data_IF_470196315065
#
_entry.id   IF_470196315065
#
_cell.length_a   1.000
_cell.length_b   1.000
_cell.length_c   1.000
_cell.angle_alpha   90.00
_cell.angle_beta   90.00
_cell.angle_gamma   90.00
#
_symmetry.space_group_name_H-M   'P 1'
#
loop_
_entity.id
_entity.type
_entity.pdbx_description
1 polymer ?
#
# COMPACT_ATOMS: atom_id res chain seq x y z
N UNK A 1 -9.03 -6.57 -13.55
CA UNK A 1 -10.11 -5.79 -12.70
C UNK A 1 -10.36 -4.66 -13.27
N UNK A 2 -11.55 -3.61 -13.19
CA UNK A 2 -11.93 -2.35 -14.03
C UNK A 2 -11.02 -1.64 -13.08
N UNK A 3 -11.58 0.07 -12.93
CA UNK A 3 -10.44 0.76 -11.85
C UNK A 3 -12.07 0.99 -10.69
N UNK A 4 -13.04 0.75 -10.91
CA UNK A 4 -14.18 0.33 -9.97
C UNK A 4 -14.40 -0.11 -9.19
N UNK A 5 -14.11 -1.64 -9.78
CA UNK A 5 -14.01 -2.81 -9.00
C UNK A 5 -12.58 -2.58 -8.16
N UNK A 6 -11.32 -1.67 -8.77
CA UNK A 6 -10.28 -1.88 -7.94
C UNK A 6 -10.35 -1.08 -6.13
N UNK A 7 -11.40 0.23 -6.78
CA UNK A 7 -12.08 1.07 -5.56
C UNK A 7 -12.17 0.04 -4.17
N UNK A 8 -13.20 -0.57 -4.84
CA UNK A 8 -13.51 -2.60 -3.35
C UNK A 8 -12.22 -3.09 -3.09
N UNK A 9 -11.62 -3.46 -4.05
CA UNK A 9 -10.52 -4.29 -3.84
C UNK A 9 -9.49 -4.05 -3.15
N UNK A 10 -9.02 -2.45 -3.37
CA UNK A 10 -7.72 -2.09 -2.65
C UNK A 10 -8.05 -1.27 -1.13
N UNK A 11 -9.61 -1.26 -0.57
CA UNK A 11 -10.06 -1.12 0.55
C UNK A 11 -10.29 -2.50 1.46
N UNK A 12 -10.50 -3.23 0.96
CA UNK A 12 -10.86 -4.57 1.19
C UNK A 12 -9.11 -5.02 1.52
N UNK A 13 -8.54 -4.97 0.46
CA UNK A 13 -6.98 -5.90 0.77
C UNK A 13 -6.29 -4.93 1.54
N UNK A 14 -6.30 -3.62 1.69
CA UNK A 14 -5.40 -2.67 2.82
C UNK A 14 -6.20 -3.16 4.40
N UNK A 15 -7.38 -3.36 4.42
CA UNK A 15 -7.78 -4.04 5.66
C UNK A 15 -7.69 -5.21 6.14
N UNK A 16 -8.14 -6.24 5.45
CA UNK A 16 -6.60 -7.70 5.36
C UNK A 16 -5.55 -7.36 5.80
N UNK A 17 -4.85 -6.98 5.15
CA UNK A 17 -3.53 -6.93 5.10
C UNK A 17 -3.26 -5.96 6.70
N UNK A 18 -3.64 -4.96 6.87
CA UNK A 18 -4.02 -4.77 8.65
C UNK A 18 -3.98 -5.74 9.77
N UNK A 19 -4.69 -6.64 9.01
CA UNK A 19 -5.48 -7.18 10.02
C UNK A 19 -4.07 -8.60 10.45
N UNK A 20 -3.45 -8.78 8.78
CA UNK A 20 -2.19 -9.76 9.32
C UNK A 20 -0.98 -9.30 9.88
N UNK A 21 -0.62 -8.07 10.04
CA UNK A 21 0.63 -7.12 10.33
C UNK A 21 0.26 -6.66 11.70
N UNK A 22 -0.56 -6.98 12.14
CA UNK A 22 -1.33 -6.47 13.75
C UNK A 22 -1.10 -7.94 14.73
N UNK A 23 -0.36 -7.58 15.61
CA UNK A 23 -0.53 -8.78 16.96
C UNK A 23 0.25 -8.33 17.75
N UNK A 24 0.56 -8.47 18.88
CA UNK A 24 1.46 -8.60 19.93
C UNK A 24 2.27 -6.98 20.01
N UNK A 25 1.24 -6.04 20.50
CA UNK A 25 1.45 -4.62 20.28
C UNK A 25 2.17 -3.97 19.11
N UNK A 26 2.28 -4.51 17.79
CA UNK A 26 2.56 -3.71 17.14
C UNK A 26 1.28 -3.87 15.96
N UNK A 27 1.89 -3.40 14.92
CA UNK A 27 0.73 -3.13 13.80
C UNK A 27 0.24 -1.99 13.72
N UNK A 28 -1.08 -2.15 12.96
CA UNK A 28 -1.89 -0.60 13.05
C UNK A 28 -3.11 -0.41 13.62
N UNK A 29 -2.98 0.70 13.99
CA UNK A 29 -3.89 1.65 14.68
C UNK A 29 -4.63 2.73 14.11
N UNK A 30 -6.11 2.25 14.26
CA UNK A 30 -7.20 3.01 12.87
C UNK A 30 -7.53 4.43 14.10
N UNK A 31 -6.84 5.73 13.98
CA UNK A 31 -7.37 6.50 14.73
C UNK A 31 -8.50 7.26 14.21
N UNK A 32 -8.86 7.88 12.81
CA UNK A 32 -9.83 8.41 12.21
C UNK A 32 -10.25 7.32 10.99
N UNK A 33 -11.67 7.35 10.35
CA UNK A 33 -11.78 7.41 9.20
C UNK A 33 -12.93 7.83 9.00
N UNK A 34 -13.17 9.34 8.19
CA UNK A 34 -13.96 9.51 8.23
C UNK A 34 -14.24 10.62 7.00
N UNK A 35 -14.94 11.11 6.33
CA UNK A 35 -15.27 11.71 4.90
C UNK A 35 -14.84 13.07 5.14
N UNK A 36 -13.58 13.70 4.26
CA UNK A 36 -13.36 14.91 4.28
C UNK A 36 -13.81 15.83 2.61
N UNK A 37 -13.92 17.37 2.90
CA UNK A 37 -14.25 17.72 2.10
C UNK A 37 -12.81 19.40 1.67
N UNK A 38 -13.03 20.10 0.70
CA UNK A 38 -12.00 20.94 0.65
C UNK A 38 -10.68 21.21 0.52
N UNK A 39 -10.35 19.91 0.46
CA UNK A 39 -8.73 19.52 0.46
C UNK A 39 -8.53 19.44 -0.69
N UNK A 40 -7.80 20.43 -1.67
CA UNK A 40 -7.16 20.15 -3.12
C UNK A 40 -6.03 19.06 -3.10
N UNK A 41 -6.09 18.32 -3.86
CA UNK A 41 -5.05 17.88 -4.53
C UNK A 41 -4.92 17.66 -5.75
N UNK A 42 -3.64 16.98 -6.45
CA UNK A 42 -3.49 16.92 -7.66
C UNK A 42 -3.72 18.65 -8.48
N UNK A 43 -3.05 19.13 -7.90
CA UNK A 43 -3.51 20.78 -8.54
C UNK A 43 -4.85 21.23 -8.27
N UNK A 44 -5.46 20.78 -7.43
CA UNK A 44 -7.39 20.92 -7.60
C UNK A 44 -8.34 20.10 -8.02
N UNK A 45 -7.18 18.91 -8.75
CA UNK A 45 -8.26 18.21 -9.45
C UNK A 45 -9.28 17.03 -8.86
N UNK A 46 -9.13 17.13 -7.21
CA UNK A 46 -9.85 16.20 -6.41
C UNK A 46 -9.96 17.04 -4.68
N UNK A 47 -10.41 17.28 -4.76
CA UNK A 47 -11.11 17.66 -3.11
C UNK A 47 -11.71 17.24 -2.11
N UNK A 48 -12.20 16.68 -2.42
CA UNK A 48 -13.24 15.79 -1.30
C UNK A 48 -13.14 13.98 -1.51
N UNK A 49 -13.65 12.96 -0.36
CA UNK A 49 -13.07 11.55 -0.45
C UNK A 49 -13.25 11.34 1.02
N UNK A 50 -12.18 10.53 1.51
CA UNK A 50 -12.19 9.63 2.52
C UNK A 50 -10.67 9.94 2.93
N UNK A 51 -10.92 10.61 4.70
CA UNK A 51 -9.64 10.76 5.25
C UNK A 51 -9.20 9.60 6.30
N UNK A 52 -8.07 8.86 6.50
CA UNK A 52 -8.12 8.10 7.43
C UNK A 52 -6.66 8.18 8.07
N UNK A 53 -6.43 8.53 9.39
CA UNK A 53 -5.55 8.78 10.16
C UNK A 53 -5.04 7.17 10.68
N UNK A 54 -3.59 6.72 10.92
CA UNK A 54 -3.47 5.53 11.48
C UNK A 54 -1.74 6.02 12.29
N UNK A 55 -2.00 4.56 13.02
CA UNK A 55 -0.30 4.80 13.69
C UNK A 55 -0.16 3.26 13.93
N UNK A 56 1.71 3.75 13.25
CA UNK A 56 1.90 2.42 13.07
C UNK A 56 2.80 2.02 13.89
N UNK A 57 3.03 0.58 14.84
CA UNK A 57 3.92 0.37 15.59
C UNK A 57 5.00 -0.43 14.81
N UNK A 58 6.01 -0.34 14.85
CA UNK A 58 7.22 -1.20 13.87
C UNK A 58 7.62 -2.16 14.97
N UNK A 59 7.86 -1.52 15.93
CA UNK A 59 9.05 -2.88 16.79
C UNK A 59 9.48 -3.79 16.08
N UNK A 60 9.49 -4.43 15.96
CA UNK A 60 10.00 -5.96 15.31
C UNK A 60 10.04 -6.26 13.81
N UNK A 61 9.12 -5.29 13.41
CA UNK A 61 9.06 -4.66 11.69
C UNK A 61 10.56 -3.83 11.34
N UNK A 62 11.49 -3.42 12.49
CA UNK A 62 12.36 -2.61 11.52
C UNK A 62 13.53 -3.72 12.04
N UNK A 63 15.11 -3.96 11.31
CA UNK A 63 16.03 -4.70 11.42
C UNK A 63 16.53 -4.42 12.69
N UNK A 64 17.22 -5.54 13.45
CA UNK A 64 17.43 -5.26 14.35
C UNK A 64 18.59 -4.47 15.08
N UNK A 65 19.90 -4.00 14.00
CA UNK A 65 20.30 -2.48 14.70
C UNK A 65 19.88 -1.42 14.65
N UNK A 66 18.78 -0.81 13.57
CA UNK A 66 18.08 -0.34 13.54
C UNK A 66 16.67 0.38 14.87
N UNK A 67 17.08 -0.83 15.69
CA UNK A 67 15.97 -1.08 16.42
C UNK A 67 16.79 -0.77 18.61
N UNK A 68 18.19 -1.16 18.07
CA UNK A 68 19.04 -1.35 19.38
C UNK A 68 19.65 0.17 18.79
N UNK A 69 19.24 1.22 18.16
CA UNK A 69 19.97 2.38 17.84
C UNK A 69 18.48 3.24 18.21
N UNK A 70 17.55 3.17 17.76
CA UNK A 70 15.79 3.74 17.98
C UNK A 70 15.93 4.20 19.16
N UNK A 71 15.56 5.49 19.49
CA UNK A 71 15.38 6.53 20.45
C UNK A 71 13.75 5.99 20.54
N UNK A 72 13.10 6.70 21.75
CA UNK A 72 11.96 6.31 21.71
C UNK A 72 10.99 7.31 21.24
N UNK A 73 10.04 6.15 20.91
CA UNK A 73 9.20 7.45 19.11
C UNK A 73 9.51 7.24 18.20
N UNK A 74 11.13 7.04 17.73
CA UNK A 74 11.28 6.49 16.77
C UNK A 74 11.18 5.28 15.88
N UNK A 75 10.27 4.51 16.45
CA UNK A 75 9.33 3.16 15.76
C UNK A 75 7.68 3.53 15.83
N UNK A 76 7.43 4.68 16.24
CA UNK A 76 5.94 4.93 15.73
C UNK A 76 5.46 5.69 14.31
N UNK A 77 4.85 5.51 13.43
CA UNK A 77 4.69 6.11 12.30
C UNK A 77 3.60 7.12 12.43
N UNK A 78 2.78 7.50 11.72
CA UNK A 78 1.43 8.03 11.63
C UNK A 78 1.75 7.87 10.19
N UNK A 79 0.04 7.84 9.54
CA UNK A 79 0.00 7.91 8.44
C UNK A 79 -1.23 8.60 8.10
N UNK A 80 -1.26 10.04 7.28
CA UNK A 80 -2.41 10.52 6.88
C UNK A 80 -2.61 10.15 5.44
N UNK A 81 -3.84 9.78 5.32
CA UNK A 81 -4.46 9.52 3.69
C UNK A 81 -5.67 9.86 3.32
N UNK A 82 -5.69 10.88 2.35
CA UNK A 82 -6.62 11.34 1.64
C UNK A 82 -6.77 10.75 0.38
N UNK A 83 -8.25 9.74 -0.09
CA UNK A 83 -8.71 8.86 -0.66
C UNK A 83 -9.53 9.48 -1.17
N UNK A 84 -9.53 9.95 -2.63
CA UNK A 84 -10.45 10.73 -3.62
C UNK A 84 -10.43 10.22 -5.09
N UNK A 85 -10.98 8.79 -4.66
CA UNK A 85 -10.45 8.26 -5.80
C UNK A 85 -11.27 8.43 -7.34
N UNK A 86 -10.25 8.43 -8.48
CA UNK A 86 -9.20 7.23 -8.52
C UNK A 86 -7.78 8.01 -8.13
N UNK A 87 -7.61 8.91 -7.68
CA UNK A 87 -6.27 9.41 -7.08
C UNK A 87 -6.71 9.14 -5.12
N UNK A 88 -5.60 9.35 -4.96
CA UNK A 88 -5.14 9.08 -3.36
C UNK A 88 -3.91 9.30 -2.96
N UNK A 89 -3.68 10.08 -2.40
CA UNK A 89 -2.33 10.70 -1.18
C UNK A 89 -2.23 10.19 0.10
N UNK A 90 -1.04 9.36 0.43
CA UNK A 90 -0.72 8.74 1.55
C UNK A 90 0.45 9.89 2.24
N UNK A 91 0.79 10.15 3.38
CA UNK A 91 1.75 10.66 3.97
C UNK A 91 2.25 10.17 4.96
N UNK A 92 3.39 9.22 5.57
CA UNK A 92 4.12 8.85 6.44
C UNK A 92 4.87 10.10 6.99
N UNK A 93 4.89 10.04 8.37
CA UNK A 93 5.75 10.64 9.32
C UNK A 93 6.40 10.03 10.61
N UNK A 94 7.17 11.03 11.00
CA UNK A 94 7.12 10.44 12.49
C UNK A 94 7.45 11.25 13.25
N UNK A 95 6.43 12.13 14.18
CA UNK A 95 6.30 12.79 14.50
C UNK A 95 6.78 12.82 15.92
N UNK A 96 7.34 11.83 16.50
CA UNK A 96 7.89 11.72 18.09
C UNK A 96 9.29 11.39 18.04
N UNK A 97 9.78 11.42 16.44
CA UNK A 97 11.18 11.50 17.03
C UNK A 97 12.11 12.42 15.54
N UNK A 98 11.58 11.75 14.42
CA UNK A 98 12.40 12.43 13.28
C UNK A 98 11.90 13.60 12.55
N UNK A 99 10.67 13.41 13.02
CA UNK A 99 9.51 15.18 12.70
C UNK A 99 9.98 15.38 10.88
N UNK A 100 9.76 16.40 10.59
CA UNK A 100 10.13 17.16 9.58
C UNK A 100 11.68 16.86 8.51
N UNK A 101 12.08 15.78 9.55
CA UNK A 101 13.57 14.98 8.62
C UNK A 101 13.05 13.65 8.37
N UNK A 102 11.58 12.92 7.99
CA UNK A 102 11.20 11.84 7.70
C UNK A 102 9.70 12.13 7.12
N UNK A 103 9.48 11.88 5.97
CA UNK A 103 8.38 11.44 5.35
C UNK A 103 8.12 10.65 4.13
N UNK A 104 7.29 9.81 3.75
CA UNK A 104 7.19 8.90 2.31
C UNK A 104 6.33 9.74 2.12
N UNK A 105 5.93 9.89 1.03
CA UNK A 105 4.50 10.71 0.36
C UNK A 105 4.61 9.79 -0.83
N UNK A 106 3.13 8.61 -1.19
CA UNK A 106 2.75 7.96 -2.38
C UNK A 106 1.32 8.90 -2.51
N UNK A 107 1.70 9.06 -3.77
CA UNK A 107 0.67 9.34 -4.94
C UNK A 107 0.44 8.65 -5.60
N UNK A 108 -0.98 8.10 -5.66
CA UNK A 108 -1.39 7.23 -6.54
C UNK A 108 -2.65 7.71 -7.61
N UNK A 109 -2.40 7.01 -8.78
CA UNK A 109 -3.80 6.93 -9.62
C UNK A 109 -3.85 6.01 -10.50
N UNK A 110 -5.05 5.54 -10.22
CA UNK A 110 -5.66 4.36 -10.89
C UNK A 110 -6.20 5.16 -11.77
N UNK A 111 -5.63 4.12 -13.12
CA UNK A 111 -6.24 4.64 -14.50
C UNK A 111 -6.45 3.19 -15.18
N UNK A 112 -7.55 3.11 -16.48
CA UNK A 112 -7.84 2.12 -17.62
C UNK A 112 -7.31 2.17 -18.34
N UNK A 113 -5.66 1.83 -18.23
CA UNK A 113 -4.91 1.45 -19.49
C UNK A 113 -3.86 0.67 -19.21
N UNK A 114 -3.03 0.57 -19.73
CA UNK A 114 -2.10 -0.48 -19.64
C UNK A 114 -0.51 -0.20 -18.93
N UNK A 115 -0.18 0.79 -18.63
CA UNK A 115 1.05 1.71 -18.19
C UNK A 115 1.68 2.29 -18.97
N UNK A 116 0.72 2.92 -20.52
CA UNK A 116 1.09 3.74 -21.14
C UNK A 116 1.09 5.05 -20.86
N UNK A 117 0.39 5.43 -19.98
CA UNK A 117 0.23 6.85 -18.74
C UNK A 117 1.67 7.42 -19.07
N UNK A 118 2.32 8.90 -19.37
CA UNK A 118 3.01 9.40 -18.77
C UNK A 118 3.16 10.16 -18.26
N UNK A 119 3.90 10.62 -17.36
CA UNK A 119 3.38 12.04 -16.58
C UNK A 119 2.24 12.78 -15.60
N UNK A 120 1.32 11.18 -15.15
CA UNK A 120 0.04 11.30 -14.92
C UNK A 120 -0.07 12.40 -13.30
N UNK A 121 1.24 12.24 -12.93
CA UNK A 121 1.42 13.06 -11.65
C UNK A 121 1.65 14.43 -11.50
N UNK A 122 1.59 14.81 -12.82
CA UNK A 122 1.92 16.28 -13.23
C UNK A 122 3.29 16.58 -12.93
N UNK A 123 4.31 16.16 -12.50
CA UNK A 123 5.83 16.63 -11.88
C UNK A 123 5.86 17.47 -13.42
N UNK A 124 7.05 18.26 -12.25
CA UNK A 124 7.78 19.39 -13.60
C UNK A 124 8.39 18.89 -14.17
N UNK A 125 9.22 19.19 -15.08
CA UNK A 125 10.45 18.76 -15.98
C UNK A 125 11.37 18.29 -15.19
N UNK A 126 12.35 18.91 -14.04
CA UNK A 126 13.27 18.58 -13.01
C UNK A 126 12.98 17.35 -12.15
N UNK A 127 11.98 17.18 -11.76
CA UNK A 127 11.12 16.06 -11.05
C UNK A 127 10.94 15.10 -11.82
N UNK A 128 10.52 15.30 -13.17
CA UNK A 128 10.51 14.15 -14.32
C UNK A 128 11.86 13.62 -15.00
N UNK A 129 12.55 14.25 -14.90
CA UNK A 129 14.01 14.15 -15.31
C UNK A 129 14.79 13.23 -14.45
N UNK A 130 14.17 13.42 -13.18
CA UNK A 130 14.78 12.51 -11.43
C UNK A 130 14.34 11.46 -11.60
N UNK A 131 13.11 10.88 -11.81
CA UNK A 131 12.30 9.99 -11.42
C UNK A 131 12.58 8.97 -12.21
N UNK A 132 12.70 8.05 -11.56
CA UNK A 132 12.94 6.55 -11.79
C UNK A 132 11.47 5.93 -12.26
N UNK A 133 11.38 4.84 -13.51
CA UNK A 133 10.02 4.37 -13.65
C UNK A 133 10.42 2.85 -13.22
N UNK A 134 9.83 1.96 -12.85
CA UNK A 134 9.97 0.65 -12.25
C UNK A 134 8.26 0.16 -12.64
N UNK A 135 8.34 -1.23 -13.58
CA UNK A 135 7.30 -1.77 -13.46
C UNK A 135 7.30 -3.05 -12.83
N UNK A 136 6.26 -3.05 -12.16
CA UNK A 136 5.91 -4.24 -11.19
C UNK A 136 4.62 -5.72 -11.34
N UNK A 137 4.87 -6.49 -12.12
CA UNK A 137 4.54 -7.32 -12.36
C UNK A 137 3.62 -8.39 -11.02
N UNK A 138 2.57 -8.20 -11.25
CA UNK A 138 2.45 -9.43 -9.67
C UNK A 138 2.04 -10.58 -10.57
N UNK A 139 2.62 -11.36 -11.21
CA UNK A 139 2.90 -12.86 -12.10
C UNK A 139 4.29 -12.44 -11.68
N UNK A 140 4.99 -11.69 -11.60
CA UNK A 140 6.77 -12.54 -11.31
C UNK A 140 7.14 -13.32 -9.59
N UNK A 141 7.55 -13.95 -9.70
CA UNK A 141 8.34 -14.82 -8.66
C UNK A 141 8.53 -13.75 -7.71
N UNK A 142 7.80 -14.43 -6.07
CA UNK A 142 8.76 -13.52 -4.86
C UNK A 142 9.61 -13.89 -4.26
N UNK A 143 10.66 -13.68 -3.59
CA UNK A 143 11.25 -14.57 -2.79
C UNK A 143 10.62 -15.41 -1.62
N UNK A 144 11.31 -16.61 -1.29
CA UNK A 144 10.75 -17.94 -0.60
C UNK A 144 10.32 -17.15 1.13
N UNK A 145 11.21 -15.99 1.19
CA UNK A 145 10.09 -15.60 2.73
C UNK A 145 9.22 -14.74 2.40
N UNK A 146 8.62 -14.28 1.21
CA UNK A 146 7.07 -13.84 0.66
C UNK A 146 6.53 -14.25 0.29
N UNK A 147 6.63 -16.25 -0.22
CA UNK A 147 5.68 -16.66 -1.06
C UNK A 147 4.94 -17.66 -0.19
N UNK A 148 3.32 -16.96 -0.43
CA UNK A 148 2.05 -17.99 -0.04
C UNK A 148 1.61 -18.67 -1.34
N UNK A 149 1.09 -19.89 -1.31
CA UNK A 149 0.69 -20.45 -2.29
C UNK A 149 -1.15 -19.71 -2.46
N UNK A 150 -1.32 -19.18 -1.31
CA UNK A 150 -2.70 -18.78 -1.32
C UNK A 150 -3.06 -17.79 -2.22
N UNK A 151 -1.65 -16.35 -2.08
CA UNK A 151 -1.44 -15.20 -2.84
C UNK A 151 -0.77 -15.88 -4.37
N UNK A 152 -0.35 -16.61 -4.57
CA UNK A 152 0.33 -16.72 -5.77
C UNK A 152 -0.89 -16.65 -7.30
N UNK A 153 -1.04 -15.09 -7.92
CA UNK A 153 -1.64 -15.11 -9.04
C UNK A 153 -1.38 -16.03 -10.37
N UNK A 154 -0.33 -16.80 -10.54
CA UNK A 154 0.14 -17.46 -11.29
C UNK A 154 -0.72 -19.04 -11.20
N UNK A 155 -1.42 -19.41 -9.89
CA UNK A 155 -2.22 -20.26 -9.68
C UNK A 155 -3.35 -20.02 -9.07
N UNK A 156 -3.62 -19.02 -8.97
CA UNK A 156 -5.09 -18.63 -8.37
C UNK A 156 -6.44 -18.02 -9.85
N UNK A 157 -7.97 -19.27 -9.42
CA UNK A 157 -8.54 -18.62 -10.59
C UNK A 157 -10.14 -18.54 -9.61
N UNK A 158 -10.79 -17.27 -10.33
CA UNK A 158 -11.71 -16.68 -8.86
C UNK A 158 -12.62 -17.47 -9.80
N UNK A 159 -13.82 -17.91 -8.32
CA UNK A 159 -14.86 -18.84 -8.99
C UNK A 159 -16.03 -18.15 -9.68
N UNK A 160 -16.05 -16.92 -9.03
CA UNK A 160 -17.08 -15.92 -9.08
C UNK A 160 -16.72 -14.70 -10.95
N UNK A 161 -15.41 -14.64 -10.92
CA UNK A 161 -15.23 -14.23 -12.03
C UNK A 161 -14.66 -14.47 -13.29
N UNK A 162 -13.95 -16.07 -12.95
CA UNK A 162 -13.40 -16.83 -13.79
C UNK A 162 -12.00 -16.43 -14.41
N UNK A 163 -11.75 -15.06 -13.50
CA UNK A 163 -10.50 -14.33 -14.11
C UNK A 163 -9.20 -15.10 -13.33
N UNK A 164 -7.95 -15.20 -13.77
CA UNK A 164 -6.78 -16.20 -13.76
C UNK A 164 -6.77 -17.63 -14.81
N UNK A 165 -5.55 -18.26 -14.03
CA UNK A 165 -4.53 -17.66 -13.73
C UNK A 165 -3.70 -16.64 -14.69
N UNK A 166 -2.98 -15.85 -13.82
CA UNK A 166 -1.89 -15.11 -14.85
C UNK A 166 -0.49 -15.84 -15.05
N UNK A 167 -0.44 -15.29 -16.00
CA UNK A 167 0.78 -15.87 -16.56
C UNK A 167 2.44 -14.88 -16.53
N UNK A 168 3.21 -15.70 -15.95
CA UNK A 168 4.93 -15.20 -15.99
C UNK A 168 5.26 -15.77 -17.37
N UNK A 169 4.74 -14.61 -18.28
CA UNK A 169 5.84 -14.75 -19.66
C UNK A 169 6.66 -13.67 -19.84
N UNK A 170 7.72 -13.37 -20.43
CA UNK A 170 8.52 -12.68 -21.07
C UNK A 170 8.26 -11.51 -21.86
N UNK A 171 8.13 -9.81 -20.84
CA UNK A 171 7.83 -9.18 -21.58
C UNK A 171 6.40 -9.07 -21.60
N UNK A 172 5.69 -9.38 -20.20
CA UNK A 172 4.56 -9.08 -19.36
C UNK A 172 3.11 -9.25 -20.48
N UNK A 173 3.49 -10.45 -21.99
CA UNK A 173 1.80 -10.93 -22.72
C UNK A 173 0.54 -10.88 -22.30
N UNK A 174 0.85 -10.96 -21.23
CA UNK A 174 -0.47 -11.16 -20.07
C UNK A 174 -1.12 -10.04 -20.15
N UNK A 175 -0.58 -8.90 -20.06
CA UNK A 175 -1.54 -7.44 -19.73
C UNK A 175 -1.90 -6.84 -21.34
N UNK A 176 -1.42 -7.82 -22.33
CA UNK A 176 -2.15 -7.28 -23.41
C UNK A 176 -3.39 -8.40 -23.88
N UNK A 177 -3.55 -9.63 -23.16
CA UNK A 177 -4.41 -11.04 -22.98
C UNK A 177 -5.67 -10.93 -22.40
N UNK A 178 -5.55 -9.99 -21.14
CA UNK A 178 -7.23 -10.00 -20.37
C UNK A 178 -7.31 -8.81 -20.64
N UNK A 179 -8.77 -8.69 -19.73
CA UNK A 179 -9.63 -7.51 -20.29
C UNK A 179 -10.62 -8.67 -19.14
N UNK A 180 -11.28 -6.79 -18.10
CA UNK A 180 -10.74 -5.11 -18.04
C UNK A 180 -9.31 -5.73 -17.10
N UNK A 181 -8.69 -4.65 -17.75
CA UNK A 181 -7.46 -4.30 -17.08
C UNK A 181 -7.05 -2.69 -16.46
N UNK A 182 -6.76 -2.36 -15.99
CA UNK A 182 -6.13 -1.27 -14.95
C UNK A 182 -4.87 -0.49 -14.53
N UNK A 183 -3.74 0.34 -14.49
CA UNK A 183 -2.95 0.70 -13.79
C UNK A 183 -2.97 1.42 -12.66
N UNK A 184 -2.17 0.70 -11.63
CA UNK A 184 -1.55 1.93 -10.25
C UNK A 184 -0.44 2.42 -10.61
N UNK A 185 -0.49 3.38 -11.15
CA UNK A 185 0.44 4.61 -11.33
C UNK A 185 0.99 5.44 -9.83
N UNK A 186 1.95 4.81 -9.13
CA UNK A 186 2.19 5.38 -7.70
C UNK A 186 3.59 5.96 -8.13
N UNK A 187 3.51 7.18 -7.59
CA UNK A 187 4.61 7.96 -7.17
C UNK A 187 5.42 8.03 -5.43
N UNK A 188 6.44 7.60 -5.23
CA UNK A 188 6.77 7.93 -4.00
C UNK A 188 8.03 8.72 -3.84
N UNK A 189 7.92 9.13 -2.97
CA UNK A 189 8.78 10.30 -2.41
C UNK A 189 9.27 9.93 -1.26
N UNK A 190 10.45 10.13 -1.22
CA UNK A 190 10.83 9.52 0.25
C UNK A 190 12.07 10.78 0.35
N UNK A 191 11.60 10.93 2.18
CA UNK A 191 12.76 11.64 2.76
C UNK A 191 13.50 11.51 4.27
N UNK A 192 14.76 11.05 4.09
CA UNK A 192 14.78 10.67 5.53
C UNK A 192 16.60 11.15 5.96
N UNK A 193 16.14 12.25 6.67
CA UNK A 193 17.76 13.86 6.91
C UNK A 193 18.42 13.11 8.17
N UNK A 194 18.79 12.28 8.03
CA UNK A 194 20.03 11.79 9.55
C UNK A 194 21.42 11.51 8.47
N UNK A 195 22.31 12.56 9.27
CA UNK A 195 23.80 12.60 8.61
C UNK A 195 24.48 10.88 8.59
N UNK A 196 25.02 10.52 7.83
CA UNK A 196 25.71 9.26 7.36
C UNK A 196 25.30 8.45 7.16
N UNK A 197 23.70 8.21 7.09
CA UNK A 197 22.78 6.92 7.05
C UNK A 197 21.51 7.34 5.86
N UNK A 198 21.19 8.58 5.62
CA UNK A 198 20.11 8.82 4.40
C UNK A 198 19.99 8.02 3.53
N UNK A 199 21.23 7.98 2.36
CA UNK A 199 20.94 7.00 1.36
C UNK A 199 20.98 5.34 1.15
N UNK A 200 21.50 5.08 2.69
CA UNK A 200 21.09 3.92 2.65
C UNK A 200 19.52 3.12 3.70
N UNK A 201 18.59 4.38 4.59
CA UNK A 201 17.73 4.10 4.88
C UNK A 201 16.91 4.72 3.32
N UNK A 202 16.76 5.26 2.78
CA UNK A 202 15.66 5.49 1.64
C UNK A 202 16.21 4.51 0.83
N UNK A 203 17.16 4.28 0.61
CA UNK A 203 16.95 2.69 0.18
C UNK A 203 16.65 1.50 0.45
N UNK A 204 16.60 1.49 1.68
CA UNK A 204 16.09 0.47 2.03
C UNK A 204 14.73 0.61 2.30
N UNK A 205 13.72 1.76 2.72
CA UNK A 205 12.52 1.88 3.01
C UNK A 205 12.34 1.70 1.20
N UNK A 206 12.70 2.12 0.33
CA UNK A 206 11.81 1.95 -1.21
C UNK A 206 12.20 0.50 -1.31
N UNK A 207 12.69 -0.32 -1.04
CA UNK A 207 13.41 -1.95 -1.21
C UNK A 207 11.73 -2.17 -0.58
N UNK A 208 11.51 -1.87 0.53
CA UNK A 208 10.14 -2.24 1.91
C UNK A 208 8.84 -1.94 1.56
N UNK A 209 8.78 -0.57 1.06
CA UNK A 209 7.80 -0.01 -0.30
C UNK A 209 7.24 -1.23 -1.11
N UNK A 210 8.40 -1.09 -2.02
CA UNK A 210 8.07 -2.53 -3.28
C UNK A 210 7.23 -3.51 -3.04
N UNK A 211 8.09 -4.47 -2.15
CA UNK A 211 8.19 -5.59 -1.22
C UNK A 211 6.57 -5.76 -1.29
N UNK A 212 6.29 -4.61 0.18
CA UNK A 212 4.78 -4.57 0.39
C UNK A 212 3.62 -4.41 -0.46
N UNK A 213 4.28 -3.52 -1.40
CA UNK A 213 3.04 -3.09 -2.58
C UNK A 213 2.80 -4.33 -3.70
N UNK A 214 4.23 -4.98 -3.80
CA UNK A 214 4.07 -6.27 -4.44
C UNK A 214 2.99 -7.75 -3.96
N UNK A 215 3.34 -7.47 -2.63
CA UNK A 215 2.22 -8.42 -1.65
C UNK A 215 1.14 -8.19 -1.46
N UNK A 216 1.17 -6.64 -1.35
CA UNK A 216 -0.93 -6.48 -1.18
C UNK A 216 -1.36 -6.72 -2.78
N UNK A 217 -0.83 -6.35 -3.79
CA UNK A 217 -1.38 -6.65 -5.18
C UNK A 217 -1.88 -8.25 -5.44
N UNK A 218 -1.07 -8.99 -4.77
CA UNK A 218 -1.07 -10.89 -5.24
C UNK A 218 -2.28 -10.92 -4.33
N UNK A 219 -2.42 -10.28 -3.13
CA UNK A 219 -2.60 -10.60 -2.03
C UNK A 219 -4.20 -9.95 -2.64
N UNK A 220 -4.49 -9.12 -3.48
CA UNK A 220 -5.96 -8.29 -3.59
C UNK A 220 -6.49 -8.78 -4.73
N UNK A 221 -5.44 -9.32 -6.07
CA UNK A 221 -5.84 -10.50 -7.17
C UNK A 221 -6.68 -11.62 -6.33
N UNK A 222 -5.56 -12.34 -5.32
CA UNK A 222 -6.46 -13.86 -5.07
C UNK A 222 -7.32 -13.82 -3.89
N UNK A 223 -7.68 -12.32 -3.73
CA UNK A 223 -9.06 -12.57 -3.11
C UNK A 223 -10.20 -11.85 -3.78
N UNK A 224 -10.33 -12.25 -4.87
CA UNK A 224 -10.75 -11.53 -5.97
C UNK A 224 -12.76 -12.18 -5.24
N UNK A 225 -12.98 -13.26 -5.15
CA UNK A 225 -14.16 -13.73 -4.68
C UNK A 225 -14.30 -13.22 -3.33
N UNK A 226 -13.77 -12.68 -2.88
CA UNK A 226 -14.26 -12.31 -1.06
C UNK A 226 -14.67 -11.03 -1.71
N UNK A 227 -14.16 -9.76 -2.38
CA UNK A 227 -14.14 -8.27 -2.18
C UNK A 227 -15.51 -8.41 -3.59
N UNK A 228 -15.08 -9.01 -4.54
CA UNK A 228 -16.07 -9.02 -5.79
C UNK A 228 -17.58 -8.80 -5.55
N UNK A 229 -18.47 -7.65 -6.07
CA UNK A 229 -19.57 -7.82 -5.39
C UNK A 229 -20.14 -6.98 -4.78
N UNK A 230 -19.30 -6.78 -3.15
CA UNK A 230 -19.27 -5.41 -2.34
C UNK A 230 -19.77 -4.54 -2.87
N UNK A 231 -20.52 -3.49 -2.10
CA UNK A 231 -20.64 -2.13 -2.35
C UNK A 231 -19.64 -1.05 -1.42
N UNK A 232 -19.64 0.16 -1.77
CA UNK A 232 -18.78 0.66 -0.76
C UNK A 232 -19.13 0.77 0.72
N UNK A 233 -20.79 0.91 0.68
CA UNK A 233 -20.89 0.67 1.96
C UNK A 233 -20.75 -0.47 3.01
N UNK A 234 -20.56 -1.54 2.15
CA UNK A 234 -20.14 -3.29 2.76
C UNK A 234 -18.89 -2.89 2.78
N UNK A 235 -17.93 -2.00 2.31
CA UNK A 235 -16.71 -1.93 2.95
C UNK A 235 -16.17 -1.32 3.88
N UNK A 236 -17.26 0.37 4.41
CA UNK A 236 -17.46 0.48 5.34
C UNK A 236 -17.98 -0.19 6.61
N UNK A 237 -18.81 -0.83 6.49
CA UNK A 237 -19.15 -1.85 7.81
C UNK A 237 -18.17 -2.71 8.15
N UNK A 238 -17.56 -3.73 7.02
CA UNK A 238 -15.78 -4.11 7.08
C UNK A 238 -15.04 -3.25 7.64
N UNK A 239 -14.59 -2.49 7.40
CA UNK A 239 -13.23 -1.20 7.58
C UNK A 239 -13.44 -0.76 9.15
N UNK A 240 -14.91 -0.79 9.66
CA UNK A 240 -15.62 -0.40 11.03
C UNK A 240 -14.95 -1.82 12.18
N UNK A 241 -15.62 -2.97 11.52
CA UNK A 241 -15.32 -3.65 12.41
C UNK A 241 -14.01 -4.34 12.06
N UNK A 242 -12.94 -3.88 11.40
CA UNK A 242 -11.53 -4.29 10.89
C UNK A 242 -11.06 -3.42 11.75
N UNK A 243 -11.35 -2.29 12.47
CA UNK A 243 -10.97 -1.37 13.19
C UNK A 243 -10.86 -1.88 14.79
N UNK A 244 -12.27 -2.61 15.26
CA UNK A 244 -12.47 -3.19 16.41
C UNK A 244 -11.12 -4.47 16.40
N UNK A 245 -10.98 -5.20 15.47
CA UNK A 245 -10.56 -6.35 15.65
C UNK A 245 -8.99 -6.09 15.86
N UNK A 246 -8.73 -4.67 14.89
CA UNK A 246 -7.44 -4.49 14.77
C UNK A 246 -6.60 -3.98 16.70
N UNK A 247 -7.59 -3.25 17.37
CA UNK A 247 -7.26 -2.88 18.36
C UNK A 247 -7.02 -4.43 19.45
N UNK A 248 -8.25 -5.07 19.53
CA UNK A 248 -7.88 -6.21 20.21
C UNK A 248 -7.04 -7.10 19.61
N UNK A 249 -6.03 -7.43 18.70
CA UNK A 249 -5.21 -8.08 17.74
C UNK A 249 -3.97 -7.53 18.43
N UNK A 250 -4.04 -5.75 18.25
CA UNK A 250 -2.61 -4.74 19.19
C UNK A 250 -2.67 -5.75 20.88
N UNK A 251 -3.88 -5.51 21.26
CA UNK A 251 -3.25 -5.53 22.89
C UNK A 251 -3.19 -6.58 23.21
N UNK A 252 -3.77 -8.08 22.83
CA UNK A 252 -3.87 -9.62 23.19
C UNK A 252 -3.64 -10.41 22.18
N UNK A 253 -3.72 -10.26 20.90
CA UNK A 253 -2.82 -10.97 19.91
C UNK A 253 -1.30 -11.23 20.02
N UNK A 254 -1.06 -12.45 19.91
CA UNK A 254 0.25 -12.55 19.40
C UNK A 254 1.26 -12.08 18.38
N UNK A 255 2.58 -11.45 18.42
CA UNK A 255 2.99 -10.45 17.25
C UNK A 255 3.53 -11.57 15.80
N UNK A 256 3.17 -11.23 14.92
CA UNK A 256 2.85 -11.49 13.56
C UNK A 256 3.65 -10.68 12.42
N UNK A 257 2.84 -11.00 11.11
CA UNK A 257 3.33 -10.60 10.20
C UNK A 257 4.76 -10.24 9.57
N UNK A 258 4.61 -9.52 8.74
CA UNK A 258 5.91 -9.47 7.95
C UNK A 258 7.49 -9.05 8.43
N UNK A 259 8.49 -10.02 8.89
CA UNK A 259 9.61 -8.90 9.47
C UNK A 259 10.63 -8.70 8.69
N UNK A 260 11.35 -7.67 9.07
CA UNK A 260 12.55 -6.76 8.23
C UNK A 260 13.39 -7.92 7.69
N UNK A 261 13.59 -8.02 6.78
CA UNK A 261 14.92 -9.10 6.10
C UNK A 261 16.51 -8.04 6.06
#
# INVERSE_FOLDING_TARGET
>A
MTVDEYQIAQLYGTAEASLNETGGGEGVEVLKNEPYDNVPLLNGKFCSGQYTLKKYHLASKVPGWVRAIAPSGALELQEEAWNAYPYCKTVLTNPGYMKENFTIKLETYHYADRGESNNIHQLSDDLLQKREVELVDIADPVSEDDYDPKTDPTKYVSEKTKRGPLKNEPGNKWLHKVDPVMTCYKLITIEFKWWGLQGQMEAFIMRQQRRLLINLHRQIFCSTDKWHGMTLDDIRVFEDKTKEELEKKRLTGEACGTKAS
#
